data_IF_106570117968
#
_entry.id   IF_106570117968
#
_cell.length_a   1.000
_cell.length_b   1.000
_cell.length_c   1.000
_cell.angle_alpha   90.00
_cell.angle_beta   90.00
_cell.angle_gamma   90.00
#
_symmetry.space_group_name_H-M   'P 1'
#
loop_
_entity.id
_entity.type
_entity.pdbx_description
1 polymer ?
#
# COMPACT_ATOMS: atom_id res chain seq x y z
N UNK A 1 2.83 15.90 4.01
CA UNK A 1 2.98 15.81 2.91
C UNK A 1 2.57 14.60 2.17
N UNK A 2 1.34 14.51 1.60
CA UNK A 2 1.02 13.47 0.52
C UNK A 2 1.90 13.12 -0.66
N UNK A 3 2.76 12.10 -1.03
CA UNK A 3 3.24 11.92 -2.16
C UNK A 3 2.76 10.83 -2.97
N UNK A 4 2.80 10.91 -4.55
CA UNK A 4 1.94 10.19 -5.06
C UNK A 4 3.11 9.73 -6.12
N UNK A 5 3.78 8.56 -6.22
CA UNK A 5 4.71 7.62 -7.25
C UNK A 5 4.47 8.15 -8.92
N UNK A 6 3.17 7.59 -8.60
CA UNK A 6 2.74 7.91 -10.47
C UNK A 6 2.27 6.56 -11.09
N UNK A 7 2.69 5.64 -10.31
CA UNK A 7 2.61 3.80 -10.53
C UNK A 7 0.96 4.03 -11.03
N UNK A 8 0.22 3.92 -10.20
CA UNK A 8 -1.07 3.85 -10.85
C UNK A 8 -1.49 5.47 -11.67
N UNK A 9 -1.60 5.17 -12.65
CA UNK A 9 -1.93 6.88 -13.35
C UNK A 9 -3.02 6.58 -13.95
N UNK A 10 -4.35 5.27 -14.15
CA UNK A 10 -5.37 5.29 -14.84
C UNK A 10 -6.09 5.79 -13.53
N UNK A 11 -7.30 6.65 -14.32
CA UNK A 11 -8.04 7.24 -13.46
C UNK A 11 -8.88 6.61 -12.44
N UNK A 12 -9.37 5.16 -12.86
CA UNK A 12 -10.05 3.58 -12.24
C UNK A 12 -9.47 2.90 -11.13
N UNK A 13 -7.84 3.67 -11.31
CA UNK A 13 -6.89 2.71 -10.03
C UNK A 13 -6.31 3.65 -9.39
N UNK A 14 -6.47 5.37 -9.76
CA UNK A 14 -6.17 6.24 -8.68
C UNK A 14 -7.19 7.54 -8.48
N UNK A 15 -7.11 7.96 -9.72
CA UNK A 15 -8.17 9.20 -9.03
C UNK A 15 -9.91 8.79 -9.20
N UNK A 16 -10.30 7.73 -8.89
CA UNK A 16 -11.56 7.66 -8.19
C UNK A 16 -11.58 7.43 -7.11
N UNK A 17 -10.68 7.23 -6.30
CA UNK A 17 -10.72 6.53 -4.98
C UNK A 17 -10.39 8.23 -4.14
N UNK A 18 -9.46 8.87 -4.87
CA UNK A 18 -9.14 10.81 -4.31
C UNK A 18 -10.56 10.82 -4.42
N UNK A 19 -11.44 11.14 -5.45
CA UNK A 19 -12.97 11.71 -5.42
C UNK A 19 -13.67 10.77 -4.77
N UNK A 20 -14.28 9.70 -4.16
CA UNK A 20 -14.89 8.80 -4.11
C UNK A 20 -14.95 8.95 -2.46
N UNK A 21 -13.78 8.85 -1.81
CA UNK A 21 -13.45 8.62 -0.28
C UNK A 21 -13.36 9.71 0.09
N UNK A 22 -13.55 11.01 -0.69
CA UNK A 22 -13.19 12.53 -0.57
C UNK A 22 -11.82 13.18 0.07
N UNK A 23 -10.85 12.12 -0.17
CA UNK A 23 -9.21 12.46 0.35
C UNK A 23 -8.84 14.01 -0.74
N UNK A 24 -7.90 14.27 -0.27
CA UNK A 24 -7.12 15.69 -1.02
C UNK A 24 -6.24 15.16 -1.56
N UNK A 25 -6.10 15.73 -2.98
CA UNK A 25 -4.95 15.55 -3.78
C UNK A 25 -3.54 15.61 -3.17
N UNK A 26 -3.24 14.52 -3.55
CA UNK A 26 -1.58 14.64 -3.25
C UNK A 26 -0.75 15.95 -3.69
N UNK A 27 0.35 15.68 -3.05
CA UNK A 27 0.91 17.31 -2.62
C UNK A 27 2.07 17.67 -3.67
N UNK A 28 2.48 16.18 -3.97
CA UNK A 28 3.33 16.27 -4.97
C UNK A 28 3.63 14.43 -5.82
N UNK A 29 3.63 14.78 -6.86
CA UNK A 29 3.70 13.67 -7.95
C UNK A 29 5.10 13.34 -8.64
N UNK A 30 5.54 12.31 -7.86
CA UNK A 30 7.35 11.91 -8.21
C UNK A 30 7.06 11.70 -9.29
N UNK A 31 6.74 11.37 -10.33
CA UNK A 31 6.50 10.64 -11.63
C UNK A 31 7.33 9.18 -11.77
N UNK A 32 7.61 8.53 -11.09
CA UNK A 32 8.84 7.86 -10.92
C UNK A 32 8.63 6.61 -11.64
N UNK A 33 7.27 6.37 -12.80
CA UNK A 33 7.23 5.10 -13.92
C UNK A 33 8.35 5.36 -14.77
N UNK A 34 9.17 4.61 -15.27
CA UNK A 34 9.60 4.18 -16.00
C UNK A 34 9.96 3.08 -17.42
N UNK A 35 10.26 2.91 -18.16
CA UNK A 35 10.58 2.37 -19.52
C UNK A 35 10.38 0.73 -19.07
N UNK A 36 10.60 0.48 -17.54
CA UNK A 36 10.93 -0.96 -17.14
C UNK A 36 10.66 -1.11 -15.69
N UNK A 37 10.77 -2.13 -15.05
CA UNK A 37 10.10 -2.07 -13.80
C UNK A 37 11.37 -1.77 -12.93
N UNK A 38 12.99 -1.92 -13.30
CA UNK A 38 14.10 -1.59 -12.93
C UNK A 38 14.17 -0.09 -12.52
N UNK A 39 13.86 0.94 -13.45
CA UNK A 39 13.96 2.45 -13.87
C UNK A 39 13.02 2.46 -12.96
N UNK A 40 11.75 1.99 -12.53
CA UNK A 40 10.28 2.24 -12.18
C UNK A 40 11.02 2.41 -10.34
N UNK A 41 11.69 1.27 -10.37
CA UNK A 41 11.80 1.23 -8.71
C UNK A 41 13.16 1.93 -8.76
N UNK A 42 13.99 2.41 -9.41
CA UNK A 42 15.11 3.25 -9.30
C UNK A 42 14.54 4.78 -9.42
N UNK A 43 14.19 5.22 -10.11
CA UNK A 43 13.56 6.12 -10.29
C UNK A 43 12.20 6.68 -8.15
N UNK A 44 11.87 5.86 -8.19
CA UNK A 44 11.27 6.02 -7.00
C UNK A 44 11.82 6.05 -5.50
N UNK A 45 12.84 5.61 -5.30
CA UNK A 45 14.14 5.52 -4.68
C UNK A 45 14.96 6.74 -4.82
N UNK A 46 15.30 6.85 -5.77
CA UNK A 46 15.82 8.53 -6.38
C UNK A 46 15.01 9.73 -6.10
N UNK A 47 13.89 9.79 -6.64
CA UNK A 47 13.14 10.84 -6.37
C UNK A 47 12.36 10.72 -5.30
N UNK A 48 11.78 10.30 -4.63
CA UNK A 48 11.86 10.21 -2.60
C UNK A 48 12.55 10.18 -2.18
N UNK A 49 14.44 10.15 -2.75
CA UNK A 49 15.18 10.77 -1.26
C UNK A 49 15.07 12.41 -1.76
N UNK A 50 15.25 13.02 -2.91
CA UNK A 50 15.63 13.85 -3.01
C UNK A 50 14.48 14.91 -2.69
N UNK A 51 13.07 14.13 -2.73
CA UNK A 51 11.99 14.74 -1.79
C UNK A 51 12.18 14.79 -0.57
N UNK A 52 12.45 14.04 -0.01
CA UNK A 52 12.54 13.38 1.47
C UNK A 52 14.09 15.10 2.27
N UNK A 53 15.25 14.95 1.29
CA UNK A 53 16.06 15.78 1.32
C UNK A 53 15.56 17.05 1.78
N UNK A 54 14.73 17.45 0.86
CA UNK A 54 14.52 18.91 0.55
C UNK A 54 13.88 19.05 1.91
N UNK A 55 12.33 18.32 2.17
CA UNK A 55 11.46 18.52 2.82
C UNK A 55 11.45 18.54 3.95
N UNK A 56 12.56 17.33 4.71
CA UNK A 56 13.25 16.92 5.97
C UNK A 56 11.94 16.49 6.79
N UNK A 57 11.22 15.38 6.61
CA UNK A 57 10.15 15.45 7.40
C UNK A 57 10.28 14.31 8.60
N UNK A 58 9.75 14.95 10.02
CA UNK A 58 9.85 14.16 11.01
C UNK A 58 9.68 12.49 11.16
N UNK A 59 9.21 12.14 9.78
CA UNK A 59 8.52 10.40 9.82
C UNK A 59 8.14 10.28 8.29
N UNK A 60 8.29 9.24 8.08
CA UNK A 60 7.57 8.74 7.05
C UNK A 60 7.06 7.42 7.32
N UNK A 61 5.49 7.40 6.78
CA UNK A 61 4.15 6.55 6.52
C UNK A 61 3.91 5.51 5.67
N UNK A 62 4.56 4.22 5.51
CA UNK A 62 4.31 4.02 4.17
C UNK A 62 3.45 2.43 4.34
N UNK A 63 1.95 2.52 3.18
CA UNK A 63 1.25 1.02 3.70
C UNK A 63 1.46 0.16 2.45
N UNK A 64 1.45 -1.25 2.53
CA UNK A 64 1.87 -2.29 1.98
C UNK A 64 3.08 -2.53 1.56
N UNK A 65 2.72 -3.16 0.05
CA UNK A 65 4.32 -3.75 -0.44
C UNK A 65 4.55 -3.24 -2.10
N UNK A 66 3.10 -2.34 -2.32
CA UNK A 66 3.59 -1.29 -4.01
C UNK A 66 5.26 -1.49 -3.98
N UNK A 67 5.38 -0.99 -5.11
CA UNK A 67 6.80 -0.77 -5.53
C UNK A 67 7.13 0.72 -4.67
N UNK A 68 5.98 1.84 -4.76
CA UNK A 68 5.95 2.48 -3.64
C UNK A 68 6.91 2.27 -2.57
N UNK A 69 6.63 1.40 -1.53
CA UNK A 69 7.53 1.21 -0.35
C UNK A 69 7.89 1.46 -0.45
N UNK A 70 9.57 1.11 -1.68
CA UNK A 70 10.55 1.12 -1.80
C UNK A 70 11.54 2.54 -1.40
N UNK A 71 10.25 3.47 -1.54
CA UNK A 71 11.06 4.84 -0.93
C UNK A 71 11.99 5.06 0.54
N UNK A 72 11.44 4.01 1.42
CA UNK A 72 11.86 3.73 3.37
C UNK A 72 13.56 3.54 2.95
N UNK A 73 13.98 3.37 1.36
CA UNK A 73 15.02 2.89 1.30
C UNK A 73 15.92 4.32 1.42
N UNK A 74 15.43 5.50 0.65
CA UNK A 74 15.79 6.98 0.91
C UNK A 74 15.58 7.49 2.04
N UNK A 75 14.97 7.03 2.90
CA UNK A 75 14.26 7.77 4.42
C UNK A 75 15.21 6.94 5.52
N UNK A 76 15.45 5.66 5.47
CA UNK A 76 16.17 5.42 5.72
C UNK A 76 18.07 6.06 5.58
N UNK A 77 18.37 5.71 4.11
CA UNK A 77 19.87 6.78 4.43
C UNK A 77 19.44 8.66 5.24
N UNK A 78 18.92 8.73 5.02
CA UNK A 78 18.40 10.33 5.59
C UNK A 78 18.31 10.08 6.87
N UNK A 79 18.26 9.25 7.57
CA UNK A 79 17.99 8.75 9.22
C UNK A 79 16.36 9.33 9.67
N UNK A 80 15.73 9.09 9.11
CA UNK A 80 14.02 9.53 8.75
C UNK A 80 13.50 8.27 9.28
N UNK A 81 12.91 8.48 10.43
CA UNK A 81 11.73 7.17 11.46
C UNK A 81 11.02 6.42 9.82
N UNK A 82 10.91 5.65 10.01
CA UNK A 82 9.82 4.82 9.02
C UNK A 82 9.24 3.86 10.12
N UNK A 83 7.18 4.84 9.73
CA UNK A 83 6.24 3.49 9.93
C UNK A 83 5.93 2.61 8.91
N UNK A 84 6.24 1.47 9.07
CA UNK A 84 5.36 0.50 7.87
C UNK A 84 3.38 0.18 8.92
N UNK A 85 2.64 0.36 7.63
CA UNK A 85 1.60 -0.26 8.07
C UNK A 85 1.02 -1.47 6.86
N UNK A 86 0.51 -2.55 7.26
CA UNK A 86 0.60 -3.47 6.95
C UNK A 86 1.37 -4.48 7.07
N UNK A 87 2.46 -4.51 8.19
CA UNK A 87 3.43 -5.07 8.39
C UNK A 87 3.38 -6.64 8.71
N UNK A 88 4.05 -7.63 8.21
CA UNK A 88 4.09 -8.81 8.85
C UNK A 88 3.48 -9.99 8.10
N UNK A 89 2.86 -9.84 6.83
CA UNK A 89 1.53 -10.04 5.56
C UNK A 89 3.17 -10.89 5.15
N UNK A 90 2.45 -12.35 4.77
CA UNK A 90 3.00 -13.60 3.95
C UNK A 90 2.54 -13.80 3.08
N UNK A 91 3.10 -14.29 2.02
CA UNK A 91 3.07 -15.34 0.61
C UNK A 91 3.89 -16.03 1.35
N UNK A 92 3.12 -17.40 0.33
CA UNK A 92 4.00 -18.73 0.52
C UNK A 92 4.56 -19.16 -0.88
N UNK A 93 4.53 -18.02 -1.92
CA UNK A 93 4.59 -18.11 -3.29
C UNK A 93 5.94 -16.94 -3.12
N UNK A 94 6.91 -16.94 -3.19
CA UNK A 94 7.90 -16.18 -3.46
C UNK A 94 8.69 -15.49 -4.25
N UNK A 95 7.62 -16.32 -5.81
CA UNK A 95 7.69 -14.71 -6.80
C UNK A 95 7.09 -13.94 -7.34
N UNK A 96 6.49 -13.20 -6.10
CA UNK A 96 5.41 -12.67 -5.67
C UNK A 96 6.35 -10.77 -5.75
N UNK A 97 6.32 -10.18 -6.50
CA UNK A 97 7.42 -9.14 -6.31
C UNK A 97 6.66 -8.33 -4.67
N UNK A 98 5.49 -7.83 -4.40
CA UNK A 98 5.06 -7.69 -3.40
C UNK A 98 5.56 -8.60 -2.13
N UNK A 99 5.64 -9.86 -2.22
CA UNK A 99 6.59 -10.15 -1.41
C UNK A 99 8.09 -9.74 -0.83
N UNK A 100 8.65 -9.75 -1.70
CA UNK A 100 10.19 -9.55 -2.35
C UNK A 100 9.85 -7.67 -1.24
N UNK A 101 9.18 -7.02 -1.60
CA UNK A 101 8.90 -5.77 -1.21
C UNK A 101 8.91 -5.29 0.60
N UNK A 102 7.54 -6.48 0.75
CA UNK A 102 7.04 -6.56 1.94
C UNK A 102 8.04 -7.03 3.09
N UNK A 103 8.97 -7.82 2.68
CA UNK A 103 10.39 -8.42 3.42
C UNK A 103 11.34 -7.50 3.56
N UNK A 104 11.94 -6.64 2.78
CA UNK A 104 12.45 -5.83 2.91
C UNK A 104 12.26 -3.90 3.72
N UNK A 105 10.69 -4.02 3.58
CA UNK A 105 10.43 -2.64 4.10
C UNK A 105 9.71 -3.17 5.73
N UNK A 106 10.09 -4.43 6.05
CA UNK A 106 9.31 -4.73 7.08
C UNK A 106 10.81 -4.58 8.60
N UNK A 107 11.97 -4.98 7.65
CA UNK A 107 13.25 -4.87 7.78
C UNK A 107 14.17 -3.86 8.27
N UNK A 108 13.59 -3.03 7.18
CA UNK A 108 14.03 -1.84 7.18
C UNK A 108 13.58 -0.54 7.91
N UNK A 109 12.34 -0.86 8.65
CA UNK A 109 11.58 -0.09 8.83
C UNK A 109 11.57 0.46 10.80
N UNK A 110 11.58 1.18 10.93
CA UNK A 110 11.38 1.56 12.72
C UNK A 110 10.70 1.02 13.62
N UNK A 111 9.39 1.12 13.55
CA UNK A 111 8.05 0.71 13.31
C UNK A 111 7.50 -0.55 12.38
N UNK A 112 7.21 -1.23 13.01
CA UNK A 112 6.10 -2.14 12.01
C UNK A 112 4.48 -2.38 12.93
N UNK A 113 3.59 -2.10 11.57
CA UNK A 113 2.19 -1.80 12.38
C UNK A 113 1.35 -3.25 11.75
N UNK A 114 1.16 -4.55 12.58
CA UNK A 114 0.70 -5.25 11.98
C UNK A 114 -1.01 -5.34 12.14
N UNK A 115 -1.61 -5.81 11.02
CA UNK A 115 -2.83 -6.42 11.13
C UNK A 115 -3.61 -6.86 11.67
N UNK A 116 -2.35 -8.17 12.28
CA UNK A 116 -3.22 -9.29 13.32
C UNK A 116 -2.10 -9.37 14.21
N UNK A 117 -2.34 -10.75 15.21
CA UNK A 117 -1.44 -11.10 15.59
C UNK A 117 -0.69 -12.37 15.01
N UNK A 118 -1.22 -12.61 13.88
CA UNK A 118 -0.69 -13.50 13.19
C UNK A 118 0.49 -13.03 12.32
N UNK A 119 0.12 -11.89 12.04
CA UNK A 119 1.65 -11.20 11.41
C UNK A 119 2.55 -10.90 12.34
N UNK A 120 1.98 -10.05 12.97
CA UNK A 120 2.99 -10.04 14.52
C UNK A 120 4.00 -11.01 14.93
N UNK A 121 3.61 -12.36 14.61
CA UNK A 121 4.44 -13.26 14.90
C UNK A 121 5.27 -13.56 13.73
N UNK A 122 4.92 -13.61 12.69
CA UNK A 122 6.11 -13.34 11.88
C UNK A 122 6.91 -12.69 11.55
N UNK A 123 6.93 -11.29 12.09
CA UNK A 123 7.57 -10.30 12.22
C UNK A 123 8.83 -10.81 13.71
N UNK A 124 8.33 -11.64 14.57
CA UNK A 124 8.89 -12.02 15.55
C UNK A 124 9.68 -12.98 15.07
N UNK A 125 9.34 -14.17 14.38
CA UNK A 125 9.95 -14.87 13.54
C UNK A 125 11.21 -14.55 12.57
N UNK A 126 10.84 -13.46 12.15
CA UNK A 126 12.17 -12.93 11.09
C UNK A 126 13.35 -12.21 12.79
N UNK A 127 12.94 -12.42 13.48
CA UNK A 127 13.73 -11.78 14.45
C UNK A 127 13.92 -10.04 14.74
N UNK A 128 12.39 -9.05 14.34
CA UNK A 128 12.40 -8.14 14.47
C UNK A 128 11.78 -7.69 16.30
N UNK A 129 12.37 -7.09 16.45
CA UNK A 129 11.74 -6.44 17.68
C UNK A 129 10.73 -6.22 18.52
N UNK A 130 9.69 -7.00 19.61
CA UNK A 130 8.55 -6.63 19.44
C UNK A 130 8.00 -5.31 20.06
N UNK A 131 9.25 -4.31 20.94
CA UNK A 131 8.80 -3.53 21.11
C UNK A 131 8.73 -2.17 20.05
N UNK A 132 8.80 -2.68 19.12
CA UNK A 132 9.02 -1.75 17.91
C UNK A 132 7.40 -2.35 16.96
N UNK A 133 6.77 -3.38 17.06
CA UNK A 133 5.67 -4.47 16.52
C UNK A 133 4.73 -3.89 17.03
N UNK A 134 3.32 -3.05 16.65
CA UNK A 134 2.07 -2.83 17.28
C UNK A 134 0.97 -3.46 16.23
N UNK A 135 0.18 -4.47 16.94
CA UNK A 135 -0.95 -5.01 16.51
C UNK A 135 -1.86 -3.91 16.33
N UNK A 136 -2.06 -3.13 15.15
CA UNK A 136 -3.48 -1.65 15.25
C UNK A 136 -4.28 -2.47 14.51
N UNK A 137 -4.72 -3.55 13.40
CA UNK A 137 -5.69 -3.73 12.80
C UNK A 137 -5.63 -3.22 11.64
N UNK A 138 -6.27 -3.49 10.74
CA UNK A 138 -6.78 -3.03 9.19
C UNK A 138 -7.67 -1.91 8.80
N UNK A 139 -7.51 -1.06 8.81
CA UNK A 139 -8.17 0.15 8.65
C UNK A 139 -9.40 -0.21 7.56
N UNK A 140 -10.04 -1.22 6.91
CA UNK A 140 -10.68 -1.34 6.16
C UNK A 140 -12.13 -1.45 6.73
N UNK A 141 -12.01 -1.90 8.34
CA UNK A 141 -13.62 -1.76 8.65
C UNK A 141 -13.77 -0.24 9.10
N UNK A 142 -12.62 0.77 9.39
CA UNK A 142 -13.37 1.93 9.98
C UNK A 142 -13.66 2.72 8.46
N UNK A 143 -12.93 2.52 7.33
CA UNK A 143 -13.61 3.02 5.63
C UNK A 143 -14.61 2.51 5.34
N UNK A 144 -15.11 1.55 6.07
CA UNK A 144 -16.60 1.13 5.36
C UNK A 144 -17.73 1.94 6.02
N UNK A 145 -17.10 1.79 7.35
CA UNK A 145 -18.16 1.81 8.39
C UNK A 145 -18.39 3.76 8.25
N UNK A 146 -17.12 4.59 7.66
CA UNK A 146 -16.89 6.08 7.19
C UNK A 146 -17.84 6.32 6.38
N UNK A 147 -17.80 5.13 5.36
CA UNK A 147 -19.09 5.36 3.86
C UNK A 147 -20.44 4.62 4.13
N UNK A 148 -20.86 3.92 5.07
CA UNK A 148 -21.89 3.04 5.17
C UNK A 148 -22.55 3.99 4.38
N UNK A 149 -23.34 4.87 4.25
CA UNK A 149 -24.74 5.77 3.70
C UNK A 149 -24.52 5.41 2.46
N UNK A 150 -23.32 5.93 2.11
CA UNK A 150 -23.10 5.96 0.64
C UNK A 150 -23.26 4.36 -0.01
N UNK A 151 -22.71 3.35 0.91
CA UNK A 151 -22.80 1.95 0.06
C UNK A 151 -24.29 1.59 0.05
N UNK A 152 -25.21 1.88 1.15
CA UNK A 152 -26.56 1.53 1.30
C UNK A 152 -27.29 2.52 0.53
N UNK A 153 -26.92 3.51 0.37
CA UNK A 153 -27.70 4.77 -1.21
C UNK A 153 -27.24 3.92 -2.42
N UNK A 154 -26.43 3.11 -2.67
CA UNK A 154 -26.01 2.90 -4.33
C UNK A 154 -26.80 2.33 -4.71
N UNK A 155 -27.11 2.25 -5.89
CA UNK A 155 -28.27 1.82 -6.88
C UNK A 155 -27.28 0.33 -8.07
N UNK A 156 -25.91 0.16 -7.37
CA UNK A 156 -25.36 -0.34 -8.01
C UNK A 156 -26.37 -2.16 -8.77
N UNK A 157 -26.70 -2.38 -8.07
CA UNK A 157 -27.44 -3.86 -7.99
C UNK A 157 -28.30 -3.92 -9.11
N UNK A 158 -29.28 -2.48 -8.90
CA UNK A 158 -30.37 -2.32 -9.94
C UNK A 158 -30.40 -1.88 -11.29
N UNK A 159 -29.18 -1.33 -11.45
CA UNK A 159 -27.74 -0.80 -12.52
C UNK A 159 -27.53 -2.24 -13.31
N UNK A 160 -26.93 -3.20 -12.46
CA UNK A 160 -26.59 -4.67 -12.48
C UNK A 160 -27.32 -5.46 -13.21
N UNK A 161 -28.34 -5.29 -12.51
CA UNK A 161 -29.57 -6.47 -12.83
C UNK A 161 -30.01 -7.73 -11.72
N UNK A 162 -29.13 -6.90 -10.51
CA UNK A 162 -28.38 -7.77 -9.42
C UNK A 162 -29.73 -7.99 -8.15
N UNK A 163 -30.08 -9.80 -7.80
CA UNK A 163 -30.88 -9.49 -6.63
C UNK A 163 -29.99 -9.72 -5.46
N UNK A 164 -30.23 -8.56 -4.62
CA UNK A 164 -29.17 -9.11 -3.29
C UNK A 164 -29.47 -10.45 -2.46
N UNK A 165 -27.82 -11.02 -2.16
CA UNK A 165 -28.00 -12.27 -1.60
C UNK A 165 -28.04 -13.31 -2.91
N UNK A 166 -28.30 -13.28 -4.05
CA UNK A 166 -28.43 -14.48 -5.63
C UNK A 166 -27.56 -13.63 -6.50
N UNK A 167 -26.18 -13.74 -5.94
CA UNK A 167 -25.03 -13.49 -6.95
C UNK A 167 -23.54 -13.32 -5.86
N UNK A 168 -22.67 -14.15 -6.81
CA UNK A 168 -20.79 -14.12 -6.01
C UNK A 168 -20.45 -12.79 -6.73
N UNK A 169 -19.36 -12.45 -5.92
CA UNK A 169 -18.50 -11.36 -6.20
C UNK A 169 -17.14 -12.26 -6.17
N UNK A 170 -16.60 -12.26 -7.41
CA UNK A 170 -15.02 -12.27 -7.91
C UNK A 170 -14.64 -11.21 -7.83
N UNK A 171 -13.52 -11.54 -7.48
CA UNK A 171 -12.26 -10.77 -7.86
C UNK A 171 -10.79 -11.17 -8.00
N UNK A 172 -10.61 -10.94 -9.54
CA UNK A 172 -9.32 -11.52 -9.91
C UNK A 172 -8.50 -10.43 -10.41
N UNK A 173 -7.47 -10.48 -10.24
CA UNK A 173 -6.43 -9.43 -10.38
C UNK A 173 -4.69 -9.71 -10.65
N UNK A 174 -4.36 -10.90 -10.43
CA UNK A 174 -3.03 -11.42 -10.57
C UNK A 174 -2.61 -11.89 -12.02
N UNK A 175 -1.54 -11.62 -12.19
CA UNK A 175 -0.98 -11.94 -13.70
C UNK A 175 -1.50 -13.56 -13.83
N UNK A 176 -0.73 -13.96 -12.70
CA UNK A 176 -1.78 -15.84 -12.93
C UNK A 176 -2.80 -16.13 -13.23
N UNK A 177 -4.04 -15.19 -12.92
CA UNK A 177 -5.17 -15.67 -13.27
C UNK A 177 -6.08 -14.81 -14.06
N UNK A 178 -4.71 -14.16 -15.26
CA UNK A 178 -5.56 -13.15 -16.23
C UNK A 178 -4.93 -13.69 -17.56
N UNK A 179 -3.70 -13.90 -17.57
CA UNK A 179 -2.73 -14.03 -18.75
C UNK A 179 -2.55 -14.99 -18.82
N UNK A 180 -2.86 -16.49 -18.39
CA UNK A 180 -3.03 -17.73 -18.90
C UNK A 180 -4.21 -18.19 -20.09
N UNK A 181 -3.75 -17.89 -21.11
CA UNK A 181 -4.61 -18.49 -22.63
C UNK A 181 -5.27 -20.10 -22.03
#
# INVERSE_FOLDING_TARGET
VLAHTGQNYDYNLNGIFFRDLKLADPEVYLDAVGSNLGETCGNIIAKSYTLMAEIKPDAVLVLGDTNSCLSVIGAKRLHIPIFHMEAGNRCKDECLPEETNRRMVDIISDVNMAYSEHARRYLADCGLPKERTYVTGSPMAEVLRNNLAEIEASDIHARLGLEKGKYILLSAHREENIDTE
#
